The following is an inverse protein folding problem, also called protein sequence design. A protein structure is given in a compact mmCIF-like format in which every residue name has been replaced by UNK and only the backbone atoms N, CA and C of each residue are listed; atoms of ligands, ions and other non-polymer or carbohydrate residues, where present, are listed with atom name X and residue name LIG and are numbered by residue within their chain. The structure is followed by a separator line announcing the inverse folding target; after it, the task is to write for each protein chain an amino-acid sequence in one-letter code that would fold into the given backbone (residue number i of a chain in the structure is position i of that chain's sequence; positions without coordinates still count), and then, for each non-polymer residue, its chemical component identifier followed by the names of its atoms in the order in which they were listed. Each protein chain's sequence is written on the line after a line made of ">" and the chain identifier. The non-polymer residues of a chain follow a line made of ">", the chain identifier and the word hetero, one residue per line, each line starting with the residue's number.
data_IF_447866641751
#
_entry.id   IF_447866641751
#
_cell.length_a   1.000
_cell.length_b   1.000
_cell.length_c   1.000
_cell.angle_alpha   90.00
_cell.angle_beta   90.00
_cell.angle_gamma   90.00
#
_symmetry.space_group_name_H-M   'P 1'
#
loop_
_entity.id
_entity.type
_entity.pdbx_description
1 polymer ?
#
# COMPACT_ATOMS: atom_id res chain seq x y z
N UNK A 1 22.51 8.62 -11.91
CA UNK A 1 21.45 8.71 -12.53
C UNK A 1 20.25 8.00 -11.93
N UNK A 2 20.79 7.00 -10.84
CA UNK A 2 20.36 6.50 -10.10
C UNK A 2 19.74 6.82 -8.34
N UNK A 3 20.28 7.47 -7.88
CA UNK A 3 20.36 8.73 -6.79
C UNK A 3 18.99 9.61 -7.17
N UNK A 4 18.78 10.10 -8.27
CA UNK A 4 17.58 11.10 -8.86
C UNK A 4 16.34 10.77 -8.81
N UNK A 5 16.53 8.93 -9.22
CA UNK A 5 14.88 8.21 -9.00
C UNK A 5 15.17 7.88 -7.88
N UNK A 6 15.29 7.91 -6.81
CA UNK A 6 15.33 7.50 -5.60
C UNK A 6 14.95 9.23 -4.85
N UNK A 7 15.72 10.04 -5.20
CA UNK A 7 15.16 11.74 -4.74
C UNK A 7 13.75 12.02 -5.18
N UNK A 8 13.69 11.88 -6.23
CA UNK A 8 12.18 12.24 -7.15
C UNK A 8 10.92 11.22 -6.88
N UNK A 9 11.48 10.18 -5.73
CA UNK A 9 9.98 9.06 -5.28
C UNK A 9 9.24 7.91 -6.23
N UNK A 10 10.34 8.57 -7.35
CA UNK A 10 10.05 7.25 -8.62
C UNK A 10 10.02 6.08 -7.80
N UNK A 11 11.01 5.27 -7.41
CA UNK A 11 10.88 3.94 -6.11
C UNK A 11 10.03 4.13 -5.33
N UNK A 12 9.71 5.00 -4.74
CA UNK A 12 8.71 5.16 -3.80
C UNK A 12 7.38 4.82 -3.91
N UNK A 13 6.87 5.31 -5.53
CA UNK A 13 5.52 5.00 -6.06
C UNK A 13 5.35 3.75 -6.65
N UNK A 14 6.69 2.97 -7.43
CA UNK A 14 6.62 1.60 -8.17
C UNK A 14 6.75 0.68 -6.71
N UNK A 15 7.25 0.93 -5.42
CA UNK A 15 7.51 -0.20 -4.42
C UNK A 15 5.66 0.55 -3.60
N UNK A 16 4.85 1.47 -3.69
CA UNK A 16 3.55 1.74 -3.08
C UNK A 16 2.85 1.03 -3.83
N UNK A 17 2.78 0.49 -4.98
CA UNK A 17 2.23 -0.01 -5.92
C UNK A 17 2.31 -1.60 -6.04
N UNK A 18 3.09 -1.88 -5.60
CA UNK A 18 4.03 -3.16 -5.39
C UNK A 18 2.92 -3.28 -3.98
N UNK A 19 3.52 -2.88 -3.23
CA UNK A 19 2.52 -3.47 -2.28
C UNK A 19 1.16 -3.15 -2.11
N UNK A 20 0.29 -2.22 -2.42
CA UNK A 20 -1.26 -2.34 -2.95
C UNK A 20 -1.53 -3.70 -3.70
N UNK A 21 -0.60 -3.95 -4.45
CA UNK A 21 -1.16 -5.64 -5.12
C UNK A 21 -0.79 -6.68 -4.44
N UNK A 22 0.09 -6.58 -3.18
CA UNK A 22 0.29 -7.82 -2.12
C UNK A 22 -1.09 -7.92 -1.56
N UNK A 23 -1.37 -6.49 -0.94
CA UNK A 23 -2.69 -6.51 0.14
C UNK A 23 -3.28 -6.85 -1.03
N UNK A 24 -3.68 -6.19 -2.24
CA UNK A 24 -5.09 -6.44 -2.73
C UNK A 24 -5.28 -8.50 -2.77
N UNK A 25 -3.82 -9.09 -2.96
CA UNK A 25 -3.90 -10.63 -3.23
C UNK A 25 -4.27 -11.42 -1.83
N UNK A 26 -3.58 -10.73 -0.77
CA UNK A 26 -4.12 -11.05 0.36
C UNK A 26 -5.54 -10.92 1.00
N UNK A 27 -5.93 -9.48 0.59
CA UNK A 27 -7.58 -9.66 1.00
C UNK A 27 -8.40 -10.61 -0.30
N UNK A 28 -8.16 -10.97 -1.24
CA UNK A 28 -8.50 -12.06 -1.73
C UNK A 28 -8.07 -13.28 -1.39
N UNK A 29 -7.32 -13.96 -1.06
CA UNK A 29 -7.05 -15.06 -0.27
C UNK A 29 -7.94 -14.97 1.43
N UNK A 30 -7.97 -14.20 1.69
CA UNK A 30 -9.09 -14.09 3.32
C UNK A 30 -10.55 -14.07 3.04
N UNK A 31 -10.64 -13.82 2.01
CA UNK A 31 -11.88 -13.98 0.99
C UNK A 31 -12.28 -15.01 1.10
N UNK A 32 -11.51 -15.50 -0.29
CA UNK A 32 -12.17 -16.74 -0.74
C UNK A 32 -11.58 -18.16 -0.26
N UNK A 33 -10.28 -18.45 0.40
CA UNK A 33 -9.76 -19.40 1.26
C UNK A 33 -10.30 -19.39 2.35
N UNK A 34 -10.29 -18.36 3.20
CA UNK A 34 -10.64 -18.37 4.65
C UNK A 34 -11.67 -17.29 5.06
N UNK A 35 -12.93 -17.18 4.18
CA UNK A 35 -13.85 -16.92 4.44
C UNK A 35 -13.93 -15.34 5.87
N UNK A 36 -12.92 -14.76 6.08
CA UNK A 36 -12.71 -13.87 6.99
C UNK A 36 -13.88 -12.66 6.75
N UNK A 37 -14.44 -11.92 7.49
CA UNK A 37 -15.02 -10.61 7.19
C UNK A 37 -14.20 -9.71 7.13
N UNK A 38 -15.07 -8.73 6.69
CA UNK A 38 -14.61 -7.24 6.80
C UNK A 38 -14.00 -7.17 8.20
N UNK A 39 -14.77 -7.21 9.30
CA UNK A 39 -14.01 -6.89 10.97
C UNK A 39 -13.63 -7.86 11.36
N UNK A 40 -13.58 -9.02 10.57
CA UNK A 40 -12.83 -10.51 11.35
C UNK A 40 -13.23 -10.82 12.81
N UNK A 41 -13.28 -12.28 13.26
CA UNK A 41 -12.96 -12.77 15.00
C UNK A 41 -11.65 -12.32 15.07
N UNK A 42 -11.16 -12.20 16.32
CA UNK A 42 -9.76 -11.89 17.01
C UNK A 42 -9.08 -11.01 15.57
N UNK A 43 -9.35 -9.77 15.82
CA UNK A 43 -8.43 -8.97 14.91
C UNK A 43 -8.15 -9.48 13.18
N UNK A 44 -8.87 -10.39 12.98
CA UNK A 44 -8.02 -11.17 11.77
C UNK A 44 -9.07 -10.42 10.07
N UNK A 45 -9.81 -9.14 10.78
CA UNK A 45 -10.00 -8.79 9.63
C UNK A 45 -9.50 -8.07 8.34
N UNK A 46 -9.87 -8.14 7.03
CA UNK A 46 -9.35 -7.85 6.02
C UNK A 46 -9.53 -6.32 5.92
N UNK A 47 -10.52 -5.61 6.88
CA UNK A 47 -10.37 -3.75 6.77
C UNK A 47 -9.04 -3.21 6.88
N UNK A 48 -8.10 -4.00 7.89
CA UNK A 48 -7.05 -3.19 7.80
C UNK A 48 -5.95 -3.61 6.71
N UNK A 49 -5.91 -4.48 5.71
CA UNK A 49 -5.41 -4.68 4.48
C UNK A 49 -5.84 -3.46 3.55
N UNK A 50 -7.01 -3.28 3.78
CA UNK A 50 -7.70 -1.97 3.09
C UNK A 50 -6.87 -0.73 3.48
N UNK A 51 -7.04 -0.54 4.79
CA UNK A 51 -6.27 0.53 5.22
C UNK A 51 -5.00 0.86 4.88
N UNK A 52 -4.22 -0.07 4.97
CA UNK A 52 -2.63 -0.39 4.50
C UNK A 52 -2.58 0.42 2.80
N UNK A 53 -3.52 -0.41 2.44
CA UNK A 53 -3.82 0.29 0.14
C UNK A 53 -4.35 1.74 0.37
N UNK A 54 -4.81 2.02 1.23
CA UNK A 54 -5.14 3.75 1.09
C UNK A 54 -4.37 4.24 1.86
N UNK A 55 -3.38 4.17 2.77
CA UNK A 55 -1.86 4.58 3.13
C UNK A 55 -1.37 4.83 2.03
N UNK A 56 -0.68 3.68 1.10
CA UNK A 56 -0.16 3.67 0.26
C UNK A 56 -0.43 4.20 -1.16
N UNK A 57 -1.96 4.40 -1.07
CA UNK A 57 -2.32 4.94 -2.31
C UNK A 57 -1.78 6.26 -2.47
N UNK A 58 -2.50 6.85 -1.14
CA UNK A 58 -1.92 8.44 -0.78
C UNK A 58 -0.41 8.50 -1.12
N UNK A 59 0.65 7.71 -0.41
CA UNK A 59 2.02 7.74 -0.66
C UNK A 59 2.40 7.48 -2.55
N UNK A 60 1.84 7.10 -3.09
CA UNK A 60 1.43 7.10 -4.70
C UNK A 60 0.85 8.52 -5.39
N UNK A 61 -0.41 8.43 -5.00
CA UNK A 61 -1.28 9.96 -5.89
C UNK A 61 -0.56 11.11 -5.24
N UNK A 62 -0.29 11.43 -4.02
CA UNK A 62 -0.04 12.49 -3.05
C UNK A 62 2.00 12.85 -3.75
N UNK A 63 2.40 12.11 -4.58
CA UNK A 63 3.69 12.18 -5.13
C UNK A 63 4.62 12.56 -3.80
N UNK A 64 4.82 10.87 -3.62
CA UNK A 64 5.27 11.00 -1.98
C UNK A 64 7.05 10.86 -2.01
N UNK A 65 7.61 11.74 -2.98
CA UNK A 65 8.59 12.41 -2.80
C UNK A 65 8.71 14.33 -3.19
N UNK A 66 7.87 14.80 -3.31
CA UNK A 66 7.80 15.91 -3.41
C UNK A 66 8.19 16.65 -2.01
N UNK A 67 7.30 16.27 -1.15
CA UNK A 67 7.61 16.99 0.16
C UNK A 67 8.96 16.96 0.95
N UNK A 68 9.56 16.01 0.69
CA UNK A 68 10.94 15.58 0.54
C UNK A 68 11.79 16.90 0.30
N UNK A 69 11.52 17.93 -0.95
CA UNK A 69 12.38 19.09 -1.78
C UNK A 69 12.03 19.93 -1.01
N UNK A 70 11.08 20.21 -0.28
CA UNK A 70 11.08 21.33 0.73
C UNK A 70 11.45 21.25 1.79
N UNK A 71 12.49 20.89 2.62
CA UNK A 71 13.03 20.80 3.69
C UNK A 71 14.75 21.07 3.62
#
# INVERSE_FOLDING_TARGET
>A
MGTLGLIVGILTQLAGIGLMLISLGAIWKKIAAWHTGFWGENAAGWHYDLMLILMTAVIVAADGGRYVLMA
#
